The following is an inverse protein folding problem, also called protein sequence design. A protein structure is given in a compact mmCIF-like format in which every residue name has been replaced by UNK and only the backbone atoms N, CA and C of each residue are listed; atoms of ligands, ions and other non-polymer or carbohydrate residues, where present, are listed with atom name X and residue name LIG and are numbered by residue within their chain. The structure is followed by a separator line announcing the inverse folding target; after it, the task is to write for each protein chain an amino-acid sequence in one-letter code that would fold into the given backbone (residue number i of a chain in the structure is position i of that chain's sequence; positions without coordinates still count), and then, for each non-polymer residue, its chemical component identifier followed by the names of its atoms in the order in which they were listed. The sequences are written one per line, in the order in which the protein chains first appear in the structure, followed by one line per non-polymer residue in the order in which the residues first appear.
data_IF_725736241576
#
_entry.id   IF_725736241576
#
_cell.length_a   1.000
_cell.length_b   1.000
_cell.length_c   1.000
_cell.angle_alpha   90.00
_cell.angle_beta   90.00
_cell.angle_gamma   90.00
#
_symmetry.space_group_name_H-M   'P 1'
#
loop_
_entity.id
_entity.type
_entity.pdbx_description
1 polymer ?
#
# COMPACT_ATOMS: atom_id res chain seq x y z
N UNK A 1 15.87 5.45 27.81
CA UNK A 1 16.10 5.84 26.92
C UNK A 1 16.25 6.12 26.44
N UNK A 2 16.22 6.26 26.09
CA UNK A 2 16.00 6.87 26.04
C UNK A 2 15.63 7.13 25.18
N UNK A 3 15.01 7.22 25.08
CA UNK A 3 14.75 7.13 24.36
C UNK A 3 14.30 7.85 24.17
N UNK A 4 14.20 7.96 24.75
CA UNK A 4 13.93 8.65 23.65
C UNK A 4 14.09 9.20 23.53
N UNK A 5 14.23 9.37 23.15
CA UNK A 5 14.10 9.90 22.77
C UNK A 5 14.16 10.33 21.85
N UNK A 6 14.24 10.33 21.85
CA UNK A 6 13.89 10.57 21.27
C UNK A 6 13.70 10.85 20.65
N UNK A 7 13.69 10.72 20.48
CA UNK A 7 13.27 10.83 20.13
C UNK A 7 12.38 10.35 19.45
N UNK A 8 12.47 11.04 19.47
CA UNK A 8 12.19 10.82 19.37
C UNK A 8 11.90 10.13 18.49
N UNK A 9 11.45 9.96 18.53
CA UNK A 9 11.33 9.56 17.72
C UNK A 9 10.44 8.91 18.14
N UNK A 10 9.97 10.29 17.64
CA UNK A 10 9.04 9.82 18.08
C UNK A 10 8.96 8.55 17.80
N UNK A 11 8.97 7.98 18.94
CA UNK A 11 8.45 6.51 18.51
C UNK A 11 7.61 6.35 17.92
N UNK A 12 7.31 5.94 16.80
CA UNK A 12 6.34 5.17 16.65
C UNK A 12 6.48 3.79 17.23
N UNK A 13 5.23 3.46 18.01
CA UNK A 13 5.54 2.07 18.36
C UNK A 13 4.76 0.81 16.97
N UNK A 14 5.19 -0.23 17.68
CA UNK A 14 4.29 -1.25 16.92
C UNK A 14 2.79 -1.30 16.86
N UNK A 15 2.35 -0.86 18.22
CA UNK A 15 0.31 -0.68 18.23
C UNK A 15 0.20 0.80 17.12
N UNK A 16 0.84 1.41 16.79
CA UNK A 16 0.38 2.51 15.95
C UNK A 16 1.01 2.72 15.15
N UNK A 17 1.59 1.38 14.27
CA UNK A 17 1.67 1.37 12.97
C UNK A 17 0.54 0.55 12.20
N UNK A 18 0.36 1.30 11.01
CA UNK A 18 -0.80 0.24 10.32
C UNK A 18 -0.02 -0.20 9.19
N UNK A 19 -0.57 -0.78 8.70
CA UNK A 19 0.19 -1.76 7.10
C UNK A 19 -1.40 -1.88 6.46
N UNK A 20 -1.73 -1.48 5.26
CA UNK A 20 -2.28 -2.19 4.31
C UNK A 20 -1.94 -2.89 3.39
N UNK A 21 -2.66 -4.02 3.45
CA UNK A 21 -2.50 -4.87 1.75
C UNK A 21 -3.73 -5.09 0.88
N UNK A 22 -3.42 -4.51 -0.52
CA UNK A 22 -4.59 -4.82 -1.28
C UNK A 22 -3.99 -5.33 -2.36
N UNK A 23 -5.42 -6.60 -2.50
CA UNK A 23 -5.05 -7.56 -3.45
C UNK A 23 -5.69 -8.02 -4.46
N UNK A 24 -6.59 -6.24 -4.85
CA UNK A 24 -6.94 -6.68 -5.83
C UNK A 24 -7.42 -4.96 -6.43
N UNK A 25 -7.83 -4.79 -7.70
CA UNK A 25 -7.44 -3.80 -8.18
C UNK A 25 -9.35 -2.93 -8.65
N UNK A 26 -10.04 -3.90 -8.04
CA UNK A 26 -11.64 -3.21 -7.49
C UNK A 26 -12.00 -3.36 -6.54
N UNK A 27 -12.70 -3.05 -5.97
CA UNK A 27 -12.59 -2.99 -4.24
C UNK A 27 -13.98 -3.50 -4.00
N UNK A 28 -13.86 -4.51 -3.52
CA UNK A 28 -15.23 -5.21 -3.16
C UNK A 28 -15.36 -6.31 -4.26
N UNK A 29 -16.48 -7.46 -4.02
CA UNK A 29 -17.42 -8.51 -4.84
C UNK A 29 -18.58 -7.82 -5.48
N UNK A 30 -18.75 -8.00 -6.48
CA UNK A 30 -20.04 -7.48 -7.38
C UNK A 30 -19.94 -6.50 -8.84
N UNK A 31 -20.32 -5.66 -9.04
CA UNK A 31 -20.36 -4.66 -10.19
C UNK A 31 -18.62 -4.27 -10.42
N UNK A 32 -17.85 -4.56 -11.48
CA UNK A 32 -16.73 -4.43 -11.96
C UNK A 32 -16.68 -2.91 -11.94
N UNK A 33 -17.55 -2.46 -12.57
CA UNK A 33 -17.69 -0.75 -12.61
C UNK A 33 -17.83 0.26 -11.13
N UNK A 34 -18.71 -1.06 -10.46
CA UNK A 34 -18.35 -0.32 -9.13
C UNK A 34 -17.08 -0.18 -7.83
N UNK A 35 -16.84 -1.65 -8.26
CA UNK A 35 -15.25 -1.84 -7.80
C UNK A 35 -14.44 -0.88 -8.31
N UNK A 36 -14.26 -0.79 -9.23
CA UNK A 36 -13.17 0.67 -10.15
C UNK A 36 -13.55 1.84 -9.54
N UNK A 37 -14.76 2.19 -9.16
CA UNK A 37 -14.97 3.59 -8.32
C UNK A 37 -14.60 3.72 -6.99
N UNK A 38 -14.81 2.57 -6.52
CA UNK A 38 -14.68 2.26 -4.90
C UNK A 38 -12.56 2.51 -4.66
N UNK A 39 -12.18 1.86 -5.33
CA UNK A 39 -10.88 1.64 -5.16
C UNK A 39 -10.43 2.85 -5.55
N UNK A 40 -10.88 3.76 -6.27
CA UNK A 40 -10.31 4.90 -6.42
C UNK A 40 -10.90 5.80 -5.66
N UNK A 41 -11.97 6.06 -4.84
CA UNK A 41 -12.36 6.89 -3.60
C UNK A 41 -11.44 6.11 -2.76
N UNK A 42 -11.42 4.74 -2.42
CA UNK A 42 -10.97 4.58 -1.42
C UNK A 42 -8.89 5.37 -1.34
N UNK A 43 -8.37 5.04 -2.29
CA UNK A 43 -6.83 5.45 -2.60
C UNK A 43 -7.05 7.17 -2.21
N UNK A 44 -8.23 7.53 -2.90
CA UNK A 44 -8.19 9.18 -2.86
C UNK A 44 -8.27 9.34 -1.09
N UNK A 45 -9.61 8.88 -0.29
CA UNK A 45 -9.64 9.37 0.88
C UNK A 45 -8.81 8.84 1.84
N UNK A 46 -7.62 7.81 1.74
CA UNK A 46 -6.36 7.34 1.90
C UNK A 46 -5.28 8.10 2.39
N UNK A 47 -5.01 8.65 1.19
CA UNK A 47 -4.21 10.01 1.35
C UNK A 47 -4.45 10.91 1.66
N UNK A 48 -5.89 11.28 2.09
CA UNK A 48 -6.29 12.81 3.22
C UNK A 48 -6.66 12.21 4.19
N UNK A 49 -6.68 11.41 4.80
CA UNK A 49 -6.84 10.52 6.34
C UNK A 49 -5.67 10.41 6.94
N UNK A 50 -5.54 11.18 8.45
CA UNK A 50 -4.47 10.72 9.41
C UNK A 50 -5.13 10.07 10.20
N UNK A 51 -4.55 8.96 11.19
CA UNK A 51 -2.90 8.85 10.72
C UNK A 51 -2.52 8.10 9.34
N UNK A 52 -1.24 8.35 8.94
CA UNK A 52 -1.21 7.63 7.24
C UNK A 52 -0.52 6.31 8.19
N UNK A 53 -1.04 5.41 7.30
CA UNK A 53 -0.50 3.78 7.35
C UNK A 53 1.02 4.09 7.05
N UNK A 54 1.77 3.58 7.45
CA UNK A 54 3.26 3.19 7.87
C UNK A 54 3.79 2.45 6.06
N UNK A 55 2.99 1.66 5.86
CA UNK A 55 2.89 0.89 4.24
C UNK A 55 2.02 0.15 3.95
N UNK A 56 1.86 0.26 2.33
CA UNK A 56 0.55 -0.28 1.14
C UNK A 56 1.86 -0.83 0.58
N UNK A 57 1.24 -1.95 0.59
CA UNK A 57 1.67 -3.17 -0.05
C UNK A 57 0.25 -4.01 -1.16
N UNK A 58 0.91 -4.38 -2.40
CA UNK A 58 -0.05 -4.46 -3.36
C UNK A 58 0.51 -5.64 -4.19
N UNK A 59 -0.36 -6.84 -4.23
CA UNK A 59 -0.60 -8.29 -4.34
C UNK A 59 -1.66 -8.55 -5.26
N UNK A 60 -1.41 -9.28 -6.17
CA UNK A 60 -2.34 -10.46 -6.94
C UNK A 60 -2.46 -9.05 -8.50
N UNK A 61 -4.09 -8.88 -8.43
CA UNK A 61 -4.51 -8.07 -9.10
C UNK A 61 -4.14 -6.22 -8.89
N UNK A 62 -4.28 -6.34 -7.22
CA UNK A 62 -3.76 -5.22 -7.05
C UNK A 62 -2.86 -4.33 -7.79
N UNK A 63 -1.73 -4.82 -7.95
CA UNK A 63 -0.23 -4.38 -8.37
C UNK A 63 -0.54 -3.39 -9.33
N UNK A 64 -1.90 -3.74 -10.46
CA UNK A 64 -1.77 -3.09 -11.62
C UNK A 64 -2.29 -1.78 -10.85
N UNK A 65 -2.77 -1.45 -9.89
CA UNK A 65 -2.81 -0.14 -9.35
C UNK A 65 -1.73 0.96 -9.29
N UNK A 66 -0.13 -0.06 -9.19
CA UNK A 66 0.74 0.97 -8.87
C UNK A 66 1.58 0.83 -10.53
N UNK A 67 0.86 0.38 -11.25
CA UNK A 67 1.60 0.48 -12.89
C UNK A 67 1.15 1.18 -13.67
N UNK A 68 1.96 0.91 -15.30
CA UNK A 68 1.53 2.43 -16.06
C UNK A 68 -0.30 1.70 -16.51
N UNK A 69 -0.73 2.85 -16.73
CA UNK A 69 -2.31 2.72 -16.79
C UNK A 69 -3.22 2.72 -15.63
N UNK A 70 -2.72 2.53 -14.49
CA UNK A 70 -3.47 3.10 -13.42
C UNK A 70 -4.14 4.53 -13.33
N UNK A 71 -5.65 4.57 -12.98
CA UNK A 71 -6.25 5.92 -12.62
C UNK A 71 -5.57 6.64 -11.53
N UNK A 72 -5.42 5.49 -10.38
CA UNK A 72 -4.93 6.09 -9.46
C UNK A 72 -3.57 6.14 -8.72
N UNK A 73 -2.97 6.36 -9.78
CA UNK A 73 -1.29 6.74 -9.77
C UNK A 73 -1.24 7.77 -8.33
N UNK A 74 -2.08 8.88 -9.08
CA UNK A 74 -1.71 10.23 -8.07
C UNK A 74 -2.11 9.95 -6.71
N UNK A 75 -2.94 9.42 -6.74
CA UNK A 75 -3.65 9.22 -5.29
C UNK A 75 -2.24 8.41 -4.58
N UNK A 76 -1.58 7.13 -5.49
CA UNK A 76 -0.88 6.47 -4.35
C UNK A 76 0.60 7.23 -4.63
N UNK A 77 1.14 8.24 -5.57
CA UNK A 77 1.98 8.98 -5.45
C UNK A 77 2.16 9.79 -4.17
N UNK A 78 0.89 10.37 -4.13
CA UNK A 78 0.23 11.01 -2.47
C UNK A 78 0.92 10.73 -1.37
N UNK A 79 0.09 9.57 -1.02
CA UNK A 79 1.34 8.59 0.17
C UNK A 79 2.12 8.53 0.21
N UNK A 80 3.36 8.17 -1.10
CA UNK A 80 4.74 7.92 -1.03
C UNK A 80 5.25 9.34 -0.56
N UNK A 81 4.56 10.81 -1.46
CA UNK A 81 4.90 11.52 -1.21
C UNK A 81 5.06 12.08 0.45
N UNK A 82 4.18 11.72 0.98
CA UNK A 82 3.93 11.91 2.05
C UNK A 82 4.59 10.90 3.72
N UNK A 83 5.67 9.67 2.77
CA UNK A 83 6.58 8.88 3.77
C UNK A 83 5.41 7.74 3.57
N UNK A 84 4.58 7.24 3.07
CA UNK A 84 4.26 5.90 3.01
C UNK A 84 5.00 5.15 2.47
N UNK A 85 5.42 3.82 2.53
CA UNK A 85 6.15 2.85 2.16
C UNK A 85 5.31 2.09 0.95
N UNK A 86 5.47 2.05 -0.75
CA UNK A 86 4.66 1.40 -1.41
C UNK A 86 5.23 0.38 -1.75
N UNK A 87 4.85 -0.90 -1.74
CA UNK A 87 5.38 -1.78 -2.63
C UNK A 87 4.53 -2.85 -3.24
N UNK A 88 5.12 -2.96 -4.51
CA UNK A 88 4.24 -4.42 -5.19
C UNK A 88 5.05 -5.22 -5.31
N UNK A 89 4.40 -6.60 -5.15
CA UNK A 89 4.60 -8.04 -4.87
C UNK A 89 5.62 -8.67 -6.60
N UNK A 90 7.00 -8.67 -6.72
CA UNK A 90 7.64 -9.16 -7.91
C UNK A 90 6.61 -9.86 -8.62
N UNK A 91 6.67 -11.02 -7.90
CA UNK A 91 5.94 -12.23 -8.67
C UNK A 91 4.42 -11.65 -9.56
N UNK A 92 4.02 -11.04 -8.60
CA UNK A 92 2.17 -10.53 -9.37
C UNK A 92 2.61 -9.43 -10.63
N UNK A 93 3.93 -8.45 -10.37
CA UNK A 93 4.05 -8.14 -11.51
C UNK A 93 4.74 -8.37 -12.54
N UNK A 94 5.40 -9.95 -12.26
CA UNK A 94 5.84 -10.66 -13.19
C UNK A 94 4.55 -11.16 -13.93
N UNK A 95 3.63 -11.78 -13.32
CA UNK A 95 2.50 -12.65 -13.87
C UNK A 95 1.88 -11.80 -14.89
N UNK A 96 1.84 -10.11 -14.43
CA UNK A 96 0.92 -9.54 -15.03
C UNK A 96 1.32 -8.79 -16.26
N UNK A 97 2.79 -8.89 -16.22
CA UNK A 97 3.14 -8.57 -17.25
C UNK A 97 4.12 -7.23 -17.29
N UNK A 98 4.02 -6.77 -15.86
CA UNK A 98 3.75 -5.05 -15.13
C UNK A 98 5.08 -4.69 -15.03
N UNK A 99 6.35 -5.55 -14.55
CA UNK A 99 7.47 -5.39 -13.97
C UNK A 99 8.52 -4.01 -14.65
N UNK A 100 8.21 -3.63 -15.76
CA UNK A 100 8.85 -2.62 -16.23
C UNK A 100 7.83 -1.91 -16.00
N UNK A 101 6.70 -1.62 -16.03
CA UNK A 101 5.93 -0.42 -15.80
C UNK A 101 5.33 -0.23 -14.39
N UNK A 102 6.67 -0.34 -13.90
CA UNK A 102 5.97 -0.11 -12.38
C UNK A 102 6.31 1.76 -12.43
N UNK A 103 5.28 2.21 -11.32
CA UNK A 103 4.96 3.66 -12.06
C UNK A 103 5.75 4.41 -10.45
N UNK A 104 5.43 3.60 -9.56
CA UNK A 104 5.49 4.31 -7.62
C UNK A 104 5.81 2.80 -6.67
N UNK A 105 6.71 3.35 -5.77
CA UNK A 105 6.88 2.32 -5.08
C UNK A 105 8.03 1.45 -5.39
N UNK A 106 8.41 0.67 -4.74
CA UNK A 106 9.78 -0.74 -5.17
C UNK A 106 9.00 -1.95 -5.22
N UNK A 107 9.95 -2.48 -5.94
CA UNK A 107 8.98 -4.06 -5.88
C UNK A 107 9.42 -4.71 -4.73
N UNK A 108 8.95 -5.67 -3.74
CA UNK A 108 8.60 -6.29 -2.83
C UNK A 108 9.13 -7.93 -3.12
N UNK A 109 9.83 -8.72 -2.07
CA UNK A 109 8.79 -10.26 -2.18
C UNK A 109 8.25 -10.54 -1.37
N UNK A 110 7.96 -11.93 -1.40
CA UNK A 110 7.05 -12.54 0.27
C UNK A 110 7.73 -12.34 1.17
N UNK A 111 9.07 -12.97 1.16
CA UNK A 111 9.93 -12.38 2.67
C UNK A 111 9.30 -10.66 2.74
N UNK A 112 9.68 -9.97 2.51
CA UNK A 112 9.87 -8.65 2.81
C UNK A 112 8.55 -7.90 3.48
N UNK A 113 7.42 -8.90 2.82
CA UNK A 113 5.81 -8.41 2.84
C UNK A 113 5.45 -9.29 4.18
N UNK A 114 5.81 -10.35 4.40
CA UNK A 114 6.08 -10.82 5.77
C UNK A 114 6.02 -10.38 6.51
N UNK A 115 7.50 -10.13 6.72
CA UNK A 115 7.93 -8.96 7.37
C UNK A 115 7.15 -7.57 8.03
N UNK A 116 6.85 -7.04 7.13
CA UNK A 116 6.48 -5.55 7.53
C UNK A 116 4.65 -6.23 8.08
N UNK A 117 3.95 -7.52 7.84
CA UNK A 117 2.96 -7.67 8.26
C UNK A 117 3.40 -8.05 9.77
N UNK A 118 4.64 -8.78 9.92
CA UNK A 118 4.43 -9.60 11.20
C UNK A 118 5.08 -7.93 12.00
N UNK A 119 5.77 -7.12 11.74
CA UNK A 119 6.10 -5.98 12.24
C UNK A 119 4.80 -4.85 12.72
N UNK A 120 3.70 -4.92 12.01
CA UNK A 120 2.94 -3.96 12.31
C UNK A 120 1.77 -4.13 13.37
N UNK A 121 1.28 -2.98 14.15
CA UNK A 121 0.55 -3.20 14.89
C UNK A 121 -0.70 -3.19 14.75
N UNK A 122 -0.77 -3.01 13.52
CA UNK A 122 -2.30 -3.16 13.02
C UNK A 122 -2.59 -3.87 11.42
N UNK A 123 -2.93 -5.02 10.87
CA UNK A 123 -2.93 -5.09 9.24
C UNK A 123 -4.55 -5.03 8.39
N UNK A 124 -4.18 -4.51 7.45
CA UNK A 124 -5.84 -4.15 7.13
C UNK A 124 -5.50 -4.71 5.56
N UNK A 125 -6.73 -5.97 4.98
CA UNK A 125 -6.86 -6.28 3.82
C UNK A 125 -7.48 -6.31 3.40
N UNK A 126 -7.63 -5.55 2.02
CA UNK A 126 -8.35 -4.80 0.79
C UNK A 126 -8.33 -6.15 0.09
N UNK A 127 -9.72 -6.77 0.18
CA UNK A 127 -9.31 -7.53 -0.78
C UNK A 127 -9.74 -8.91 -0.56
#
# INVERSE_FOLDING_TARGET
KIKKAAGAQSMETKEDSTVIVITTDKLGQGAEDLGKVLIKSYTYALAETTPLPKAVMFLNSGVKLTAEGSEVLENIKKLENSGVEIISCGTCLDFYQLKDKLQVGIVGNMYSIIEKMNSAGKVINIG
#
